data_IF_329152643448
#
_entry.id   IF_329152643448
#
_cell.length_a   1.000
_cell.length_b   1.000
_cell.length_c   1.000
_cell.angle_alpha   90.00
_cell.angle_beta   90.00
_cell.angle_gamma   90.00
#
_symmetry.space_group_name_H-M   'P 1'
#
loop_
_entity.id
_entity.type
_entity.pdbx_description
1 polymer ?
#
# COMPACT_ATOMS: atom_id res chain seq x y z
N UNK A 1 63.14 17.78 60.18
CA UNK A 1 62.72 16.26 60.23
C UNK A 1 61.31 16.32 60.28
N UNK A 2 60.81 15.94 59.12
CA UNK A 2 59.62 15.84 59.15
C UNK A 2 58.94 14.46 59.94
N UNK A 3 57.72 13.99 60.32
CA UNK A 3 57.54 13.47 61.22
C UNK A 3 56.36 12.62 60.57
N UNK A 4 57.25 10.73 60.68
CA UNK A 4 56.85 9.52 59.51
C UNK A 4 55.09 10.05 59.58
N UNK A 5 54.50 10.45 60.58
CA UNK A 5 53.07 10.81 60.39
C UNK A 5 51.95 11.33 59.47
N UNK A 6 53.16 12.18 59.33
CA UNK A 6 52.53 13.89 57.94
C UNK A 6 53.27 13.72 57.27
N UNK A 7 53.93 12.38 56.49
CA UNK A 7 54.21 12.37 55.14
C UNK A 7 53.40 10.77 54.73
N UNK A 8 53.10 10.06 55.48
CA UNK A 8 51.90 8.99 55.83
C UNK A 8 50.78 9.59 54.95
N UNK A 9 50.40 10.31 55.72
CA UNK A 9 49.29 11.92 55.34
C UNK A 9 48.96 12.34 54.48
N UNK A 10 50.17 12.68 53.43
CA UNK A 10 50.60 13.47 52.46
C UNK A 10 50.21 12.28 51.54
N UNK A 11 51.16 11.12 51.35
CA UNK A 11 50.58 10.05 50.52
C UNK A 11 49.52 10.03 50.61
N UNK A 12 48.71 9.81 51.18
CA UNK A 12 46.96 9.05 51.56
C UNK A 12 46.38 10.53 50.64
N UNK A 13 46.76 11.52 50.81
CA UNK A 13 45.85 12.52 50.07
C UNK A 13 46.12 12.16 48.33
N UNK A 14 47.58 12.29 48.53
CA UNK A 14 47.79 12.12 46.92
C UNK A 14 47.00 10.91 46.17
N UNK A 15 47.25 9.64 47.09
CA UNK A 15 46.40 8.70 46.41
C UNK A 15 45.16 8.79 46.18
N UNK A 16 44.45 9.60 47.19
CA UNK A 16 42.92 10.18 47.01
C UNK A 16 42.78 10.96 45.51
N UNK A 17 43.52 12.22 45.82
CA UNK A 17 43.51 13.01 44.48
C UNK A 17 43.07 12.36 43.39
N UNK A 18 44.81 11.27 43.02
CA UNK A 18 44.74 10.91 41.81
C UNK A 18 43.45 9.63 41.64
N UNK A 19 43.31 8.71 42.65
CA UNK A 19 42.05 8.56 42.34
C UNK A 19 40.73 9.45 41.98
N UNK A 20 40.65 10.75 42.26
CA UNK A 20 39.31 11.36 41.93
C UNK A 20 39.98 12.08 40.42
N UNK A 21 41.06 12.08 40.15
CA UNK A 21 41.41 12.89 38.64
C UNK A 21 41.07 11.59 37.93
N UNK A 22 41.77 10.63 38.19
CA UNK A 22 41.03 9.17 37.46
C UNK A 22 39.84 8.86 37.18
N UNK A 23 38.83 8.92 37.95
CA UNK A 23 37.39 8.75 38.20
C UNK A 23 36.81 9.94 37.23
N UNK A 24 36.92 10.79 37.44
CA UNK A 24 37.12 12.09 36.60
C UNK A 24 37.16 12.07 35.17
N UNK A 25 38.34 11.83 34.89
CA UNK A 25 38.69 11.22 33.81
C UNK A 25 37.78 10.22 32.72
N UNK A 26 37.84 9.57 33.53
CA UNK A 26 36.53 7.95 32.75
C UNK A 26 34.79 8.64 32.61
N UNK A 27 34.63 9.55 33.52
CA UNK A 27 33.45 10.22 33.69
C UNK A 27 33.23 10.82 32.74
N UNK A 28 34.78 12.00 32.51
CA UNK A 28 34.50 12.77 31.05
C UNK A 28 34.59 12.05 29.80
N UNK A 29 35.24 10.96 29.68
CA UNK A 29 34.88 10.25 28.72
C UNK A 29 33.87 9.29 28.27
N UNK A 30 33.22 9.34 29.57
CA UNK A 30 31.94 8.30 29.22
C UNK A 30 30.75 9.71 28.82
N UNK A 31 30.77 11.06 29.47
CA UNK A 31 30.25 11.55 28.41
C UNK A 31 30.40 12.07 27.20
N UNK A 32 31.82 11.94 26.92
CA UNK A 32 32.18 12.46 25.36
C UNK A 32 31.74 11.31 24.48
N UNK A 33 31.37 10.11 25.47
CA UNK A 33 31.24 8.62 24.16
C UNK A 33 29.88 8.95 24.28
N UNK A 34 28.96 9.31 24.84
CA UNK A 34 27.79 9.36 24.83
C UNK A 34 27.19 10.77 24.09
N UNK A 35 28.15 11.74 24.11
CA UNK A 35 27.66 12.98 22.94
C UNK A 35 27.52 12.51 21.60
N UNK A 36 29.02 11.66 21.22
CA UNK A 36 29.02 11.22 19.64
C UNK A 36 28.02 10.12 19.58
N UNK A 37 27.39 9.21 20.26
CA UNK A 37 26.26 8.63 19.68
C UNK A 37 24.88 9.20 19.57
N UNK A 38 24.94 10.01 20.58
CA UNK A 38 24.22 11.24 20.44
C UNK A 38 23.69 11.76 19.20
N UNK A 39 25.15 12.21 18.63
CA UNK A 39 25.06 13.57 17.65
C UNK A 39 24.94 12.18 16.01
N UNK A 40 25.37 11.17 16.42
CA UNK A 40 24.97 9.90 14.96
C UNK A 40 23.76 9.63 15.13
N UNK A 41 22.65 9.20 16.25
CA UNK A 41 21.74 8.48 16.59
C UNK A 41 20.87 10.39 15.45
N UNK A 42 21.06 11.37 16.00
CA UNK A 42 20.84 12.46 15.29
C UNK A 42 20.73 12.82 13.81
N UNK A 43 22.02 12.32 13.42
CA UNK A 43 22.11 12.40 12.20
C UNK A 43 21.33 11.51 11.18
N UNK A 44 21.14 10.10 11.41
CA UNK A 44 20.77 9.07 11.55
C UNK A 44 18.72 9.46 11.25
N UNK A 45 18.29 10.07 12.44
CA UNK A 45 16.86 10.69 12.30
C UNK A 45 16.95 11.64 11.45
N UNK A 46 17.75 12.34 11.14
CA UNK A 46 17.20 13.32 9.67
C UNK A 46 17.21 12.74 8.71
N UNK A 47 18.14 12.07 8.26
CA UNK A 47 18.53 11.04 7.00
C UNK A 47 17.45 10.44 7.19
N UNK A 48 16.25 9.74 8.04
CA UNK A 48 15.73 9.39 7.86
C UNK A 48 14.04 10.34 8.23
N UNK A 49 14.13 11.07 8.54
CA UNK A 49 13.06 12.00 8.29
C UNK A 49 13.19 12.86 6.75
N UNK A 50 14.37 13.06 6.31
CA UNK A 50 14.57 13.58 5.00
C UNK A 50 14.17 12.43 3.86
N UNK A 51 14.01 11.13 4.35
CA UNK A 51 13.80 9.22 3.29
C UNK A 51 12.33 9.52 3.41
N UNK A 52 11.67 9.55 4.49
CA UNK A 52 9.88 10.11 5.30
C UNK A 52 9.91 11.26 4.32
N UNK A 53 9.88 12.15 3.59
CA UNK A 53 9.75 13.53 3.00
C UNK A 53 9.93 12.79 1.37
N UNK A 54 10.55 12.51 0.95
CA UNK A 54 10.68 11.67 -0.13
C UNK A 54 9.86 10.73 -0.67
N UNK A 55 9.28 10.34 0.36
CA UNK A 55 8.46 9.00 -0.02
C UNK A 55 7.13 9.48 -0.10
N UNK A 56 7.02 10.73 1.11
CA UNK A 56 5.52 10.90 0.73
C UNK A 56 5.44 12.44 -0.40
N UNK A 57 6.33 12.73 -0.77
CA UNK A 57 6.18 13.65 -2.74
C UNK A 57 5.94 12.43 -3.63
N UNK A 58 6.41 11.08 -3.45
CA UNK A 58 6.69 10.00 -4.21
C UNK A 58 4.68 9.58 -4.40
N UNK A 59 4.35 9.48 -3.23
CA UNK A 59 3.05 9.44 -3.07
C UNK A 59 2.13 10.56 -3.50
N UNK A 60 2.41 11.45 -3.06
CA UNK A 60 1.52 12.93 -4.16
C UNK A 60 2.03 13.04 -5.33
N UNK A 61 2.99 12.61 -5.83
CA UNK A 61 2.57 12.86 -7.18
C UNK A 61 2.32 11.18 -7.40
N UNK A 62 2.06 10.07 -6.89
CA UNK A 62 1.22 8.69 -7.78
C UNK A 62 -0.31 9.15 -7.31
N UNK A 63 -0.37 9.79 -5.82
CA UNK A 63 -1.99 10.18 -6.33
C UNK A 63 -2.71 11.43 -6.99
N UNK A 64 -1.48 12.17 -7.64
CA UNK A 64 -1.71 13.48 -8.82
C UNK A 64 -1.78 12.99 -9.80
N UNK A 65 -1.19 11.44 -10.32
CA UNK A 65 -1.12 10.95 -11.35
C UNK A 65 -2.26 10.05 -11.51
N UNK A 66 -3.19 9.50 -10.02
CA UNK A 66 -4.17 8.52 -10.39
C UNK A 66 -5.67 9.43 -10.69
N UNK A 67 -5.68 11.18 -9.79
CA UNK A 67 -6.44 11.69 -9.95
C UNK A 67 -6.64 12.45 -11.60
N UNK A 68 -5.54 12.73 -12.06
CA UNK A 68 -5.49 13.05 -13.37
C UNK A 68 -5.83 11.82 -14.42
N UNK A 69 -5.34 10.55 -13.97
CA UNK A 69 -6.60 9.80 -14.45
C UNK A 69 -8.08 9.46 -14.57
N UNK A 70 -8.31 10.12 -13.64
CA UNK A 70 -9.54 10.41 -13.39
C UNK A 70 -10.52 11.68 -13.60
N UNK A 71 -9.58 12.72 -13.68
CA UNK A 71 -9.96 14.05 -14.33
C UNK A 71 -9.58 14.26 -15.95
N UNK A 72 -9.21 13.44 -17.00
CA UNK A 72 -9.82 13.62 -18.27
C UNK A 72 -10.97 11.78 -18.02
N UNK A 73 -12.04 12.48 -18.14
CA UNK A 73 -12.73 11.34 -19.08
C UNK A 73 -12.28 11.87 -20.36
N UNK A 74 -11.06 10.54 -20.64
CA UNK A 74 -11.14 10.41 -22.28
C UNK A 74 -12.30 9.61 -22.59
N UNK A 75 -13.24 10.36 -23.58
CA UNK A 75 -14.72 9.92 -23.97
C UNK A 75 -13.72 9.12 -25.00
N UNK A 76 -13.47 7.52 -24.19
CA UNK A 76 -13.64 6.56 -24.29
C UNK A 76 -15.02 6.26 -24.67
N UNK A 77 -14.87 6.04 -26.39
CA UNK A 77 -16.32 5.92 -26.76
C UNK A 77 -16.89 4.28 -25.91
N UNK A 78 -18.13 4.37 -25.67
CA UNK A 78 -18.13 3.18 -25.31
C UNK A 78 -18.36 1.81 -25.71
N UNK A 79 -17.06 1.21 -24.76
CA UNK A 79 -16.25 -0.12 -25.61
C UNK A 79 -17.12 -0.81 -26.42
N UNK A 80 -18.04 -1.06 -27.62
CA UNK A 80 -18.78 -1.43 -28.33
C UNK A 80 -18.86 -2.79 -28.41
N UNK A 81 -20.06 -3.16 -27.29
CA UNK A 81 -20.43 -4.69 -27.50
C UNK A 81 -19.68 -5.44 -28.27
N UNK A 82 -19.69 -6.50 -27.78
CA UNK A 82 -18.87 -7.49 -29.54
C UNK A 82 -20.48 -7.97 -29.99
N UNK A 83 -20.43 -8.30 -30.83
CA UNK A 83 -21.95 -9.26 -31.46
C UNK A 83 -22.08 -10.01 -30.57
N UNK A 84 -21.57 -10.77 -30.69
CA UNK A 84 -21.40 -12.18 -29.51
C UNK A 84 -22.10 -11.87 -28.17
N UNK A 85 -21.73 -11.05 -26.95
CA UNK A 85 -21.53 -10.16 -25.63
C UNK A 85 -23.06 -9.78 -25.99
N UNK A 86 -23.21 -8.96 -26.93
CA UNK A 86 -24.63 -8.30 -27.15
C UNK A 86 -25.95 -9.34 -27.43
N UNK A 87 -25.48 -10.27 -28.24
CA UNK A 87 -26.47 -11.15 -28.51
C UNK A 87 -27.43 -11.56 -27.13
N UNK A 88 -25.98 -12.48 -26.12
CA UNK A 88 -26.16 -12.93 -24.88
C UNK A 88 -27.06 -12.31 -24.36
N UNK A 89 -26.29 -10.86 -23.68
CA UNK A 89 -27.08 -9.79 -22.76
C UNK A 89 -28.82 -9.63 -23.41
N UNK A 90 -28.88 -9.52 -24.82
CA UNK A 90 -30.62 -9.37 -25.20
C UNK A 90 -31.53 -10.63 -24.45
N UNK A 91 -30.63 -11.82 -24.98
CA UNK A 91 -31.41 -13.14 -24.58
C UNK A 91 -31.59 -13.44 -23.30
N UNK A 92 -30.37 -12.77 -22.42
CA UNK A 92 -30.45 -12.96 -21.05
C UNK A 92 -31.62 -11.99 -20.38
N UNK A 93 -31.58 -10.76 -21.53
CA UNK A 93 -32.98 -9.74 -21.48
C UNK A 93 -34.22 -10.13 -21.24
N UNK A 94 -34.39 -10.46 -22.68
CA UNK A 94 -35.54 -11.34 -22.58
C UNK A 94 -36.13 -12.56 -21.90
N UNK A 95 -34.89 -13.46 -21.44
CA UNK A 95 -35.43 -14.63 -20.34
C UNK A 95 -36.18 -14.32 -19.23
N UNK A 96 -35.04 -13.10 -18.77
CA UNK A 96 -35.48 -12.27 -17.51
C UNK A 96 -36.93 -11.91 -17.35
N UNK A 97 -37.16 -10.68 -18.66
CA UNK A 97 -38.36 -10.50 -18.56
C UNK A 97 -39.59 -11.36 -18.27
N UNK A 98 -39.73 -12.57 -18.79
CA UNK A 98 -40.38 -13.71 -19.00
C UNK A 98 -40.48 -14.48 -17.12
N UNK A 99 -39.42 -13.44 -16.85
CA UNK A 99 -39.28 -14.08 -14.98
C UNK A 99 -38.60 -15.34 -14.47
N UNK A 100 -37.36 -15.86 -15.40
CA UNK A 100 -36.89 -16.49 -15.30
C UNK A 100 -35.37 -16.51 -14.20
N UNK A 101 -35.15 -17.36 -13.76
CA UNK A 101 -33.78 -17.29 -13.02
C UNK A 101 -32.72 -17.74 -13.05
N UNK A 102 -31.68 -16.92 -12.98
CA UNK A 102 -30.12 -17.53 -13.50
C UNK A 102 -30.00 -18.73 -13.79
N UNK A 103 -30.04 -19.61 -12.68
CA UNK A 103 -30.14 -21.23 -12.62
C UNK A 103 -30.75 -21.51 -14.16
N UNK A 104 -32.09 -21.24 -14.10
CA UNK A 104 -32.78 -22.06 -15.49
C UNK A 104 -32.59 -21.45 -16.53
N UNK A 105 -31.65 -20.02 -16.48
CA UNK A 105 -31.25 -19.29 -17.97
C UNK A 105 -29.45 -20.24 -18.38
N UNK A 106 -29.08 -20.48 -17.02
CA UNK A 106 -27.73 -21.53 -17.55
C UNK A 106 -28.17 -22.57 -18.21
N UNK A 107 -29.38 -23.26 -17.81
CA UNK A 107 -30.02 -24.74 -18.14
C UNK A 107 -30.55 -24.39 -19.76
N UNK A 108 -30.97 -23.47 -19.44
CA UNK A 108 -31.29 -23.30 -21.24
C UNK A 108 -30.05 -22.86 -22.34
N UNK A 109 -29.04 -22.44 -21.84
CA UNK A 109 -28.26 -21.98 -22.28
C UNK A 109 -27.18 -22.70 -22.89
N UNK A 110 -26.92 -24.04 -21.76
CA UNK A 110 -26.57 -25.53 -21.92
C UNK A 110 -27.23 -26.11 -23.44
N UNK A 111 -28.81 -26.08 -22.81
CA UNK A 111 -29.34 -26.75 -23.81
C UNK A 111 -29.78 -26.05 -25.24
N UNK A 112 -29.34 -25.14 -25.62
CA UNK A 112 -29.02 -24.44 -27.07
C UNK A 112 -27.38 -24.40 -27.16
N UNK A 113 -27.07 -25.04 -26.95
CA UNK A 113 -25.36 -24.95 -26.93
C UNK A 113 -24.80 -23.36 -27.06
N UNK A 114 -25.15 -22.90 -26.25
CA UNK A 114 -24.51 -21.05 -26.50
C UNK A 114 -22.88 -21.23 -25.94
N UNK A 115 -22.60 -20.89 -26.61
CA UNK A 115 -20.63 -20.73 -26.64
C UNK A 115 -21.01 -19.86 -25.42
N UNK A 116 -20.16 -19.65 -24.42
CA UNK A 116 -19.22 -18.61 -23.52
C UNK A 116 -18.67 -17.94 -23.96
N UNK A 117 -18.63 -16.37 -23.44
CA UNK A 117 -17.66 -15.56 -23.85
C UNK A 117 -16.32 -15.44 -24.20
N UNK A 118 -15.47 -16.31 -23.28
CA UNK A 118 -14.31 -17.28 -23.53
C UNK A 118 -14.32 -18.30 -24.67
N UNK A 119 -15.07 -18.37 -25.00
CA UNK A 119 -15.19 -19.82 -25.95
C UNK A 119 -14.96 -21.37 -25.12
N UNK A 120 -15.01 -21.33 -23.57
CA UNK A 120 -14.29 -22.19 -23.02
C UNK A 120 -15.07 -21.98 -21.94
N UNK A 121 -15.47 -23.59 -21.71
CA UNK A 121 -16.25 -23.27 -20.79
C UNK A 121 -18.08 -23.30 -20.41
N UNK A 122 -18.71 -23.47 -19.75
CA UNK A 122 -20.23 -23.79 -19.62
C UNK A 122 -20.88 -22.59 -18.47
N UNK A 123 -21.83 -22.11 -19.37
CA UNK A 123 -22.29 -21.39 -18.30
C UNK A 123 -22.61 -21.25 -16.58
N UNK A 124 -22.72 -21.07 -15.97
CA UNK A 124 -22.85 -20.58 -14.39
C UNK A 124 -23.48 -19.42 -13.79
N UNK A 125 -24.44 -19.67 -12.87
CA UNK A 125 -25.08 -18.64 -12.33
C UNK A 125 -24.41 -17.65 -11.94
N UNK A 126 -23.12 -18.05 -11.31
CA UNK A 126 -22.61 -16.56 -10.89
C UNK A 126 -21.96 -15.35 -12.42
N UNK A 127 -21.41 -16.37 -13.33
CA UNK A 127 -21.07 -15.87 -14.78
C UNK A 127 -22.22 -15.35 -15.21
N UNK A 128 -23.53 -15.42 -15.30
CA UNK A 128 -24.44 -14.94 -16.04
C UNK A 128 -24.88 -13.79 -15.33
N UNK A 129 -24.90 -13.82 -13.82
CA UNK A 129 -24.90 -12.63 -12.98
C UNK A 129 -24.42 -11.88 -13.15
N UNK A 130 -22.94 -11.64 -13.14
CA UNK A 130 -21.69 -10.82 -12.73
C UNK A 130 -21.86 -10.33 -14.85
N UNK A 131 -22.29 -10.77 -15.37
CA UNK A 131 -22.54 -10.44 -17.15
C UNK A 131 -23.51 -9.80 -17.10
N UNK A 132 -25.02 -9.79 -16.32
CA UNK A 132 -26.13 -9.04 -16.24
C UNK A 132 -25.76 -7.85 -15.77
N UNK A 133 -25.37 -7.65 -14.62
CA UNK A 133 -24.65 -6.55 -13.62
C UNK A 133 -24.10 -5.54 -14.02
N UNK A 134 -23.20 -6.03 -14.42
CA UNK A 134 -21.73 -5.00 -15.19
C UNK A 134 -21.97 -4.60 -16.11
N UNK A 135 -22.93 -5.15 -17.44
CA UNK A 135 -23.08 -5.06 -18.83
C UNK A 135 -24.45 -4.51 -19.03
N UNK A 136 -25.27 -4.86 -18.39
CA UNK A 136 -26.91 -4.36 -18.72
C UNK A 136 -27.06 -3.01 -19.84
N UNK A 137 -26.73 -1.71 -18.82
CA UNK A 137 -26.56 -1.00 -18.91
C UNK A 137 -25.88 -0.18 -20.60
N UNK A 138 -25.19 -1.22 -21.00
CA UNK A 138 -24.71 -0.66 -22.28
C UNK A 138 -25.48 -1.15 -23.37
N UNK A 139 -26.57 -2.25 -23.26
CA UNK A 139 -27.71 -1.95 -24.10
C UNK A 139 -28.63 -1.20 -24.19
N UNK A 140 -28.37 -0.04 -23.37
CA UNK A 140 -29.53 0.72 -22.98
C UNK A 140 -28.88 2.22 -24.13
N UNK A 141 -27.25 2.22 -23.87
CA UNK A 141 -26.91 3.22 -24.25
C UNK A 141 -26.60 3.12 -26.01
N UNK A 142 -26.61 2.15 -26.93
CA UNK A 142 -26.74 1.83 -28.00
C UNK A 142 -28.25 1.94 -28.68
N UNK A 143 -29.70 2.49 -27.55
CA UNK A 143 -30.65 2.22 -28.41
C UNK A 143 -30.72 3.61 -28.75
N UNK A 144 -29.90 4.80 -28.39
CA UNK A 144 -30.28 6.10 -28.46
C UNK A 144 -29.14 7.15 -29.33
N UNK A 145 -28.50 5.67 -30.45
CA UNK A 145 -27.72 6.84 -31.13
C UNK A 145 -27.80 6.10 -32.61
#
# INVERSE_FOLDING_TARGET
>A
MTRPADEARQRARGIRDEALSRLVERDRASLDHLRAEMAEMKTMLREQGDRITDLIALLESLTESTNRQKEEPRRSSPRLLSGHKRAVLERIRDLRNRGLSFARICEIFQAEGVPTLSSQGQWSKGTLWNLWTNHRHQLQQDSDS
#
